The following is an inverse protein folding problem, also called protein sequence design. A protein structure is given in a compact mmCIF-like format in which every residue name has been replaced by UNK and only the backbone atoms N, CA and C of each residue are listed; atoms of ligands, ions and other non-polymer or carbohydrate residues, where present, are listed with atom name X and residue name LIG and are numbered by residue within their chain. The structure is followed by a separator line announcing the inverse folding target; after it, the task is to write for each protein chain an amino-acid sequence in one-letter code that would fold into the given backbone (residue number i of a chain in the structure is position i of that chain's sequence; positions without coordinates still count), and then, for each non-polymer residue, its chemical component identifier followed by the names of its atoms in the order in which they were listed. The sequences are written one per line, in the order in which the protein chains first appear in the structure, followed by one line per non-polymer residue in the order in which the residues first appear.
data_IF_470191174792
#
_entry.id   IF_470191174792
#
_cell.length_a   1.000
_cell.length_b   1.000
_cell.length_c   1.000
_cell.angle_alpha   90.00
_cell.angle_beta   90.00
_cell.angle_gamma   90.00
#
_symmetry.space_group_name_H-M   'P 1'
#
loop_
_entity.id
_entity.type
_entity.pdbx_description
1 polymer ?
#
# COMPACT_ATOMS: atom_id res chain seq x y z
N UNK A 1 -73.43 -59.41 27.93
CA UNK A 1 -73.28 -60.72 28.05
C UNK A 1 -71.54 -60.91 28.80
N UNK A 2 -71.63 -61.79 29.45
CA UNK A 2 -70.01 -62.17 30.44
C UNK A 2 -68.74 -62.53 29.47
N UNK A 3 -67.88 -62.18 28.62
CA UNK A 3 -66.83 -62.83 28.04
C UNK A 3 -66.27 -63.70 28.42
N UNK A 4 -66.12 -64.42 29.91
CA UNK A 4 -65.03 -65.68 30.77
C UNK A 4 -65.74 -65.97 31.89
N UNK A 5 -65.55 -67.23 31.74
CA UNK A 5 -66.26 -68.23 32.73
C UNK A 5 -65.40 -68.76 34.18
N UNK A 6 -65.09 -67.46 34.47
CA UNK A 6 -64.14 -67.61 35.87
C UNK A 6 -64.63 -66.44 36.79
N UNK A 7 -64.76 -66.50 37.79
CA UNK A 7 -65.53 -65.55 39.37
C UNK A 7 -64.72 -64.60 39.44
N UNK A 8 -64.06 -63.57 38.49
CA UNK A 8 -63.35 -62.38 38.84
C UNK A 8 -64.39 -61.41 39.30
N UNK A 9 -64.17 -60.97 40.94
CA UNK A 9 -65.57 -59.84 41.10
C UNK A 9 -65.79 -58.69 40.83
N UNK A 10 -65.86 -57.73 41.82
CA UNK A 10 -66.27 -56.52 40.52
C UNK A 10 -65.52 -55.84 39.20
N UNK A 11 -64.15 -56.41 39.05
CA UNK A 11 -63.24 -56.35 37.79
C UNK A 11 -63.45 -57.76 36.23
N UNK A 12 -64.86 -58.22 36.75
CA UNK A 12 -65.55 -58.45 35.11
C UNK A 12 -65.41 -57.89 34.11
N UNK A 13 -65.07 -58.06 33.41
CA UNK A 13 -65.08 -56.67 32.19
C UNK A 13 -66.74 -57.33 31.43
N UNK A 14 -67.51 -55.91 31.47
CA UNK A 14 -68.54 -55.95 30.63
C UNK A 14 -67.92 -55.71 29.42
N UNK A 15 -68.95 -56.98 28.20
CA UNK A 15 -67.94 -56.53 26.87
C UNK A 15 -68.51 -55.38 26.35
N UNK A 16 -69.95 -54.99 26.81
CA UNK A 16 -70.29 -53.24 26.10
C UNK A 16 -68.87 -52.60 26.65
N UNK A 17 -68.62 -52.51 27.63
CA UNK A 17 -67.55 -51.44 28.52
C UNK A 17 -66.35 -51.86 27.58
N UNK A 18 -65.93 -52.98 27.61
CA UNK A 18 -64.14 -53.38 26.61
C UNK A 18 -65.03 -53.06 25.18
N UNK A 19 -65.76 -53.32 24.55
CA UNK A 19 -66.05 -52.77 23.26
C UNK A 19 -66.10 -50.83 23.36
N UNK A 20 -66.56 -50.40 24.07
CA UNK A 20 -66.53 -48.98 23.54
C UNK A 20 -65.00 -48.61 24.03
N UNK A 21 -64.57 -49.22 25.29
CA UNK A 21 -63.11 -49.10 26.03
C UNK A 21 -61.74 -48.88 24.70
N UNK A 22 -62.04 -50.28 23.94
CA UNK A 22 -61.72 -50.47 22.55
C UNK A 22 -61.85 -49.52 21.24
N UNK A 23 -62.93 -49.10 21.11
CA UNK A 23 -63.26 -48.00 20.06
C UNK A 23 -62.92 -46.68 20.94
N UNK A 24 -62.91 -46.11 22.12
CA UNK A 24 -62.28 -45.13 22.53
C UNK A 24 -60.78 -44.76 22.09
N UNK A 25 -60.13 -46.21 22.60
CA UNK A 25 -58.54 -46.13 22.64
C UNK A 25 -58.25 -45.70 20.97
N UNK A 26 -58.91 -46.65 20.50
CA UNK A 26 -58.48 -46.82 19.26
C UNK A 26 -58.50 -45.72 18.35
N UNK A 27 -59.67 -44.73 18.70
CA UNK A 27 -60.44 -43.61 18.64
C UNK A 27 -58.64 -42.48 18.51
N UNK A 28 -58.62 -42.38 19.89
CA UNK A 28 -57.73 -41.69 20.49
C UNK A 28 -55.88 -41.83 19.99
N UNK A 29 -55.98 -43.89 19.65
CA UNK A 29 -54.42 -43.93 19.01
C UNK A 29 -54.29 -43.53 18.01
N UNK A 30 -55.14 -43.32 16.54
CA UNK A 30 -55.25 -42.66 15.60
C UNK A 30 -55.66 -41.58 15.58
N UNK A 31 -56.04 -40.40 16.24
CA UNK A 31 -55.44 -39.24 16.12
C UNK A 31 -54.10 -38.58 16.98
N UNK A 32 -53.44 -39.37 17.88
CA UNK A 32 -52.01 -38.82 18.52
C UNK A 32 -51.08 -39.81 17.05
N UNK A 33 -51.16 -40.97 16.79
CA UNK A 33 -50.11 -41.51 15.85
C UNK A 33 -50.33 -40.33 14.47
N UNK A 34 -51.23 -39.57 14.11
CA UNK A 34 -51.77 -38.51 12.87
C UNK A 34 -50.80 -37.13 13.77
N UNK A 35 -50.63 -36.67 14.84
CA UNK A 35 -50.29 -36.00 15.28
C UNK A 35 -48.59 -35.70 15.58
N UNK A 36 -48.42 -37.43 15.71
CA UNK A 36 -47.01 -37.68 15.71
C UNK A 36 -46.02 -37.62 14.62
N UNK A 37 -46.88 -37.87 13.48
CA UNK A 37 -46.03 -37.57 12.50
C UNK A 37 -46.32 -36.53 11.46
N UNK A 38 -47.24 -35.35 12.38
CA UNK A 38 -47.01 -33.61 11.79
C UNK A 38 -45.72 -33.31 12.35
N UNK A 39 -45.40 -33.57 13.62
CA UNK A 39 -44.27 -33.40 14.80
C UNK A 39 -42.69 -33.99 14.26
N UNK A 40 -42.76 -34.99 13.54
CA UNK A 40 -41.85 -35.51 13.04
C UNK A 40 -41.50 -35.02 11.76
N UNK A 41 -42.55 -34.44 10.58
CA UNK A 41 -42.31 -34.25 9.85
C UNK A 41 -41.50 -32.67 10.09
N UNK A 42 -42.05 -31.93 10.55
CA UNK A 42 -41.30 -30.67 11.08
C UNK A 42 -40.16 -30.36 11.84
N UNK A 43 -39.93 -31.83 12.68
CA UNK A 43 -38.64 -31.77 12.89
C UNK A 43 -37.07 -32.34 12.07
N UNK A 44 -37.50 -32.89 11.00
CA UNK A 44 -37.10 -33.52 9.77
C UNK A 44 -36.82 -32.29 9.00
N UNK A 45 -37.72 -31.01 8.92
CA UNK A 45 -38.04 -30.01 8.00
C UNK A 45 -36.54 -29.11 8.59
N UNK A 46 -36.86 -29.13 9.82
CA UNK A 46 -35.59 -28.32 10.63
C UNK A 46 -34.36 -28.93 10.82
N UNK A 47 -34.10 -30.01 10.56
CA UNK A 47 -33.01 -30.93 10.73
C UNK A 47 -32.34 -30.39 9.08
N UNK A 48 -32.94 -31.20 8.20
CA UNK A 48 -32.42 -30.92 7.09
C UNK A 48 -32.26 -29.32 6.76
N UNK A 49 -32.80 -28.36 6.85
CA UNK A 49 -32.69 -27.21 6.74
C UNK A 49 -31.02 -26.86 7.70
N UNK A 50 -30.97 -27.42 9.16
CA UNK A 50 -29.85 -27.08 9.90
C UNK A 50 -28.42 -27.72 8.82
N UNK A 51 -28.70 -29.03 8.41
CA UNK A 51 -27.34 -29.94 7.73
C UNK A 51 -27.66 -28.99 6.36
N UNK A 52 -28.07 -28.51 5.91
CA UNK A 52 -28.09 -27.97 4.82
C UNK A 52 -27.42 -26.53 4.91
N UNK A 53 -27.29 -26.04 6.27
CA UNK A 53 -26.32 -24.90 6.44
C UNK A 53 -25.48 -25.35 7.29
N UNK A 54 -25.13 -26.20 7.72
CA UNK A 54 -23.68 -27.31 8.30
C UNK A 54 -22.83 -27.59 7.11
N UNK A 55 -23.77 -27.99 6.14
CA UNK A 55 -22.88 -29.14 5.60
C UNK A 55 -23.17 -29.05 3.91
N UNK A 56 -24.15 -28.16 3.73
CA UNK A 56 -24.41 -27.61 1.89
C UNK A 56 -23.70 -26.24 1.80
N UNK A 57 -24.49 -25.77 0.41
CA UNK A 57 -23.96 -24.77 -0.03
C UNK A 57 -23.10 -23.55 0.57
N UNK A 58 -24.07 -23.48 1.83
CA UNK A 58 -23.71 -22.50 2.93
C UNK A 58 -22.10 -22.40 3.57
N UNK A 59 -22.21 -23.96 3.65
CA UNK A 59 -20.55 -24.06 4.48
C UNK A 59 -19.11 -23.65 3.44
N UNK A 60 -19.50 -24.18 1.91
CA UNK A 60 -18.71 -23.71 1.16
C UNK A 60 -19.00 -22.41 0.46
N UNK A 61 -19.74 -21.24 0.40
CA UNK A 61 -19.77 -20.23 0.86
C UNK A 61 -19.10 -19.38 1.60
N UNK A 62 -19.12 -20.30 3.08
CA UNK A 62 -18.51 -19.51 3.87
C UNK A 62 -17.31 -19.62 3.85
N UNK A 63 -16.37 -21.26 3.53
CA UNK A 63 -14.95 -21.50 3.11
C UNK A 63 -14.09 -20.61 2.14
N UNK A 64 -15.29 -20.23 1.04
CA UNK A 64 -15.02 -19.43 -0.22
C UNK A 64 -14.82 -17.55 0.59
N UNK A 65 -15.51 -17.26 1.38
CA UNK A 65 -15.58 -16.19 1.90
C UNK A 65 -14.29 -16.29 2.69
N UNK A 66 -14.02 -16.63 3.44
CA UNK A 66 -13.00 -16.86 4.61
C UNK A 66 -11.52 -16.84 3.36
N UNK A 67 -11.43 -17.87 2.60
CA UNK A 67 -10.13 -17.69 1.28
C UNK A 67 -9.80 -16.71 0.79
N UNK A 68 -10.76 -16.25 0.39
CA UNK A 68 -11.28 -14.53 -0.55
C UNK A 68 -10.72 -13.42 0.55
N UNK A 69 -11.13 -13.60 2.00
CA UNK A 69 -10.36 -12.47 2.89
C UNK A 69 -8.91 -13.23 2.97
N UNK A 70 -8.40 -14.45 3.24
CA UNK A 70 -6.94 -14.92 3.68
C UNK A 70 -6.23 -13.83 2.86
N UNK A 71 -6.54 -14.53 0.91
CA UNK A 71 -6.13 -14.11 -0.20
C UNK A 71 -6.31 -12.30 -0.01
N UNK A 72 -7.10 -11.63 0.33
CA UNK A 72 -6.82 -10.14 0.19
C UNK A 72 -5.73 -10.02 1.59
N UNK A 73 -5.76 -10.56 2.20
CA UNK A 73 -5.09 -9.98 3.45
C UNK A 73 -3.41 -10.30 2.62
N UNK A 74 -3.21 -11.37 2.39
CA UNK A 74 -2.27 -11.76 1.84
C UNK A 74 -1.82 -11.17 0.83
N UNK A 75 -2.53 -10.41 0.11
CA UNK A 75 -1.98 -9.22 -1.14
C UNK A 75 -1.78 -8.20 -0.59
N UNK A 76 -2.57 -7.54 0.56
CA UNK A 76 -2.18 -6.32 1.20
C UNK A 76 -0.96 -6.42 2.20
N UNK A 77 -0.65 -7.35 2.70
CA UNK A 77 0.80 -7.92 3.34
C UNK A 77 1.74 -7.42 2.43
N UNK A 78 1.66 -8.18 1.12
CA UNK A 78 2.56 -8.50 -0.17
C UNK A 78 2.76 -6.66 -0.27
N UNK A 79 1.78 -6.15 -0.74
CA UNK A 79 1.70 -4.59 -1.27
C UNK A 79 2.05 -3.69 -0.48
N UNK A 80 2.22 -4.08 0.97
CA UNK A 80 2.57 -3.22 2.15
C UNK A 80 3.97 -3.55 2.18
N UNK A 81 4.64 -4.90 2.37
CA UNK A 81 5.62 -4.82 1.55
C UNK A 81 6.90 -4.20 0.59
N UNK A 82 6.06 -4.25 -0.68
CA UNK A 82 6.71 -3.82 -1.56
C UNK A 82 7.05 -2.16 -1.57
N UNK A 83 5.71 -1.96 -0.79
CA UNK A 83 5.77 -0.14 -0.64
C UNK A 83 7.26 -0.13 0.32
N UNK A 84 7.10 -0.62 1.28
CA UNK A 84 8.32 -0.31 2.17
C UNK A 84 8.94 -0.56 1.58
N UNK A 85 9.63 -1.90 0.73
CA UNK A 85 11.06 -1.47 0.14
C UNK A 85 11.14 -0.52 -1.05
N UNK A 86 10.18 -0.29 -1.75
CA UNK A 86 10.25 1.06 -2.50
C UNK A 86 10.76 2.08 -1.75
N UNK A 87 10.08 2.77 -1.19
CA UNK A 87 10.54 3.59 -0.42
C UNK A 87 12.08 3.84 0.17
N UNK A 88 12.56 2.46 0.50
CA UNK A 88 14.06 2.30 1.18
C UNK A 88 14.75 2.67 -0.02
N UNK A 89 14.42 1.77 -1.26
CA UNK A 89 14.98 2.10 -2.55
C UNK A 89 15.38 3.76 -2.56
N UNK A 90 14.01 4.45 -2.87
CA UNK A 90 13.98 5.50 -3.23
C UNK A 90 15.18 7.14 -2.31
N UNK A 91 14.99 6.13 -1.31
CA UNK A 91 15.69 7.11 -0.09
C UNK A 91 16.99 6.62 -0.24
N UNK A 92 17.72 5.96 -1.13
CA UNK A 92 19.09 5.35 -0.74
C UNK A 92 19.24 5.49 -2.08
N UNK A 93 18.91 5.71 -3.25
CA UNK A 93 19.03 6.28 -4.50
C UNK A 93 18.94 7.52 -4.39
N UNK A 94 18.24 7.99 -3.72
CA UNK A 94 18.13 9.51 -3.21
C UNK A 94 18.60 10.43 -2.87
N UNK A 95 19.50 9.70 -1.96
CA UNK A 95 21.13 9.92 -1.07
C UNK A 95 22.22 10.20 -2.04
N UNK A 96 22.41 8.85 -2.38
CA UNK A 96 23.55 8.34 -3.60
C UNK A 96 23.46 10.12 -4.82
N UNK A 97 22.15 9.98 -4.86
CA UNK A 97 22.07 10.93 -6.02
C UNK A 97 22.04 12.64 -5.77
N UNK A 98 21.88 13.16 -4.58
CA UNK A 98 22.49 14.17 -3.98
C UNK A 98 23.74 14.20 -3.50
N UNK A 99 24.24 12.92 -2.85
CA UNK A 99 25.32 12.87 -3.43
C UNK A 99 26.90 12.97 -4.07
N UNK A 100 26.31 12.60 -5.21
CA UNK A 100 27.12 12.56 -6.53
C UNK A 100 26.96 14.08 -6.93
N UNK A 101 25.74 14.56 -7.08
CA UNK A 101 24.97 15.92 -7.25
C UNK A 101 25.71 16.97 -6.49
N UNK A 102 26.29 16.91 -5.56
CA UNK A 102 27.03 17.73 -4.85
C UNK A 102 28.69 17.60 -5.19
N UNK A 103 29.09 16.02 -5.67
CA UNK A 103 30.25 16.39 -6.04
C UNK A 103 30.33 16.71 -7.19
N UNK A 104 30.00 16.68 -8.42
CA UNK A 104 29.70 17.14 -9.63
C UNK A 104 29.57 18.70 -9.33
N UNK A 105 29.07 19.73 -8.36
CA UNK A 105 28.86 20.71 -7.80
C UNK A 105 30.39 21.48 -7.81
N UNK A 106 30.82 20.45 -6.51
CA UNK A 106 32.45 21.01 -6.47
C UNK A 106 33.36 20.94 -7.41
N UNK A 107 33.12 19.97 -8.11
CA UNK A 107 34.03 19.88 -9.47
C UNK A 107 34.09 20.96 -10.27
N UNK A 108 32.75 21.09 -10.69
CA UNK A 108 32.76 22.29 -11.65
C UNK A 108 33.12 23.68 -11.07
N UNK A 109 32.71 23.93 -9.87
CA UNK A 109 32.86 24.96 -8.87
C UNK A 109 34.19 24.89 -8.78
N UNK A 110 35.39 24.24 -8.92
CA UNK A 110 36.53 24.18 -8.34
C UNK A 110 37.41 24.88 -10.32
N UNK A 111 36.76 24.10 -11.11
CA UNK A 111 36.71 23.95 -12.89
C UNK A 111 36.70 25.42 -13.26
N UNK A 112 35.44 26.47 -12.47
CA UNK A 112 34.87 27.31 -12.93
C UNK A 112 36.21 28.53 -12.22
N UNK A 113 36.57 28.19 -10.73
CA UNK A 113 37.67 28.85 -9.85
C UNK A 113 39.01 28.99 -10.79
N UNK A 114 39.29 27.76 -11.10
CA UNK A 114 40.48 27.50 -11.45
C UNK A 114 40.69 28.47 -13.15
N UNK A 115 39.86 28.46 -14.25
CA UNK A 115 39.52 29.16 -15.18
C UNK A 115 39.44 30.66 -14.87
N UNK A 116 38.60 30.98 -13.97
CA UNK A 116 38.55 32.19 -13.68
C UNK A 116 39.90 32.82 -13.52
N UNK A 117 40.79 32.24 -12.20
CA UNK A 117 41.45 32.36 -12.01
C UNK A 117 43.20 32.94 -12.69
N UNK A 118 42.94 31.81 -13.60
CA UNK A 118 43.96 31.75 -15.51
C UNK A 118 43.72 32.99 -16.10
N UNK A 119 42.31 33.68 -16.37
CA UNK A 119 41.32 34.53 -16.76
C UNK A 119 42.22 35.78 -16.50
N UNK A 120 41.84 36.14 -14.83
CA UNK A 120 42.55 37.00 -14.40
C UNK A 120 44.00 37.43 -14.06
N UNK A 121 44.77 36.25 -14.42
CA UNK A 121 45.99 36.53 -14.08
C UNK A 121 46.80 36.98 -15.56
N UNK A 122 45.86 36.30 -16.96
CA UNK A 122 45.91 36.83 -18.27
C UNK A 122 46.12 37.50 -18.33
N UNK A 123 44.82 38.61 -17.86
CA UNK A 123 44.22 40.18 -18.46
C UNK A 123 44.98 40.89 -17.68
N UNK A 124 45.18 40.75 -15.72
CA UNK A 124 46.53 41.11 -15.40
C UNK A 124 48.00 41.91 -16.22
N UNK A 125 48.36 40.55 -16.73
CA UNK A 125 49.51 40.53 -17.51
C UNK A 125 49.47 41.34 -19.18
N UNK A 126 47.94 41.83 -19.39
CA UNK A 126 47.80 41.96 -20.65
C UNK A 126 47.68 44.39 -20.42
N UNK A 127 46.93 43.61 -19.08
CA UNK A 127 46.89 45.04 -18.71
C UNK A 127 48.23 45.77 -18.18
N UNK A 128 48.93 45.04 -17.83
CA UNK A 128 50.46 45.77 -17.33
C UNK A 128 50.90 46.18 -18.31
N UNK A 129 51.28 45.14 -19.67
CA UNK A 129 51.54 45.74 -20.73
C UNK A 129 50.88 47.35 -21.32
N UNK A 130 49.93 47.18 -21.59
CA UNK A 130 49.35 48.49 -21.98
C UNK A 130 49.73 49.36 -21.16
N UNK A 131 49.35 49.69 -19.72
CA UNK A 131 50.14 50.79 -18.91
C UNK A 131 51.56 51.13 -18.92
N UNK A 132 52.42 50.15 -19.33
CA UNK A 132 54.07 50.42 -19.23
C UNK A 132 54.03 50.66 -21.02
N UNK A 133 53.09 50.87 -21.79
CA UNK A 133 53.24 51.23 -23.04
C UNK A 133 53.01 52.97 -22.79
N UNK A 134 51.71 53.11 -22.27
CA UNK A 134 51.82 54.32 -21.97
C UNK A 134 52.70 55.10 -21.07
N UNK A 135 53.43 54.96 -20.50
CA UNK A 135 54.58 55.41 -19.51
C UNK A 135 55.44 56.42 -20.11
N UNK A 136 55.85 56.25 -21.17
CA UNK A 136 56.57 57.01 -22.27
C UNK A 136 55.95 58.58 -22.67
N UNK A 137 54.71 57.80 -22.97
CA UNK A 137 53.98 58.58 -23.48
C UNK A 137 53.63 60.00 -22.05
N UNK A 138 53.04 59.92 -20.82
CA UNK A 138 53.16 60.25 -20.14
C UNK A 138 54.13 61.26 -19.74
N UNK A 139 55.26 60.31 -19.33
CA UNK A 139 56.40 61.28 -19.17
C UNK A 139 56.78 62.44 -19.99
N UNK A 140 56.69 62.23 -21.02
CA UNK A 140 56.88 62.99 -22.17
C UNK A 140 56.32 64.16 -22.51
N UNK A 141 55.10 63.89 -21.72
CA UNK A 141 54.16 65.34 -21.48
C UNK A 141 54.43 65.80 -19.79
N UNK A 142 54.97 64.67 -19.10
CA UNK A 142 55.59 65.80 -18.01
C UNK A 142 56.66 66.80 -18.05
N UNK A 143 57.64 66.06 -18.91
CA UNK A 143 59.33 66.49 -19.13
C UNK A 143 58.52 67.72 -19.93
N UNK A 144 57.77 67.82 -20.97
CA UNK A 144 57.43 69.29 -21.65
C UNK A 144 56.93 70.16 -20.76
N UNK A 145 56.34 69.92 -19.75
CA UNK A 145 55.31 70.92 -18.71
C UNK A 145 56.58 71.07 -17.50
N UNK A 146 58.00 70.51 -17.08
CA UNK A 146 58.74 71.40 -16.61
C UNK A 146 59.94 71.93 -16.99
N UNK A 147 59.78 71.81 -18.59
CA UNK A 147 60.84 72.01 -19.30
C UNK A 147 60.42 73.64 -19.59
N UNK A 148 59.20 73.82 -19.57
CA UNK A 148 58.60 74.89 -20.06
C UNK A 148 58.45 75.52 -21.63
N UNK A 149 58.60 74.06 -22.89
CA UNK A 149 58.21 74.61 -24.12
C UNK A 149 58.39 72.90 -24.51
N UNK A 150 57.65 72.96 -25.54
CA UNK A 150 56.96 71.59 -26.31
C UNK A 150 58.29 71.16 -27.39
N UNK A 151 58.46 69.83 -26.77
CA UNK A 151 59.32 69.36 -28.01
C UNK A 151 58.55 68.16 -28.75
N UNK A 152 58.40 67.99 -30.14
CA UNK A 152 57.71 67.35 -31.03
C UNK A 152 58.23 65.57 -30.74
N UNK A 153 57.49 64.64 -30.63
CA UNK A 153 57.05 63.67 -30.56
C UNK A 153 58.10 63.24 -31.54
N UNK A 154 59.55 62.39 -30.93
CA UNK A 154 60.42 61.45 -31.51
C UNK A 154 59.62 60.90 -32.64
N UNK A 155 58.91 60.81 -33.22
CA UNK A 155 58.78 59.13 -34.84
C UNK A 155 60.24 58.40 -34.77
N UNK A 156 60.43 57.30 -34.36
CA UNK A 156 60.83 56.56 -34.96
C UNK A 156 61.04 56.22 -36.48
N UNK A 157 62.36 56.35 -37.33
CA UNK A 157 62.07 56.44 -38.73
C UNK A 157 63.76 55.18 -38.22
N UNK A 158 63.38 53.77 -38.74
CA UNK A 158 64.67 53.67 -40.03
C UNK A 158 65.31 52.02 -38.82
N UNK A 159 64.47 51.02 -38.87
CA UNK A 159 64.51 49.87 -39.29
C UNK A 159 63.77 48.73 -39.22
#
# INVERSE_FOLDING_TARGET
MQLIPMPLGPINPDVENLAVGVVLFGSLYVFVRRMILRVNRVLEERATILEGVAGGPAAELRREAERIRAEREATLAEARHEAAQVRQRAREEGAALIAAAREDGVRERDEVLTAGQAAIAAERASTEGELRAQVPELASVLASRIVGEPLPTATASGR
#
